data_IF_205213449515
#
_entry.id   IF_205213449515
#
_cell.length_a   1.000
_cell.length_b   1.000
_cell.length_c   1.000
_cell.angle_alpha   90.00
_cell.angle_beta   90.00
_cell.angle_gamma   90.00
#
_symmetry.space_group_name_H-M   'P 1'
#
loop_
_entity.id
_entity.type
_entity.pdbx_description
1 polymer ?
#
# COMPACT_ATOMS: atom_id res chain seq x y z
N UNK A 1 31.80 -0.79 -9.94
CA UNK A 1 30.85 -0.13 -10.74
C UNK A 1 30.07 0.83 -9.56
N UNK A 2 31.23 2.21 -9.51
CA UNK A 2 30.45 3.40 -9.01
C UNK A 2 29.65 4.46 -9.36
N UNK A 3 28.55 4.13 -10.19
CA UNK A 3 27.73 4.64 -10.06
C UNK A 3 26.19 4.37 -10.44
N UNK A 4 25.05 5.19 -9.74
CA UNK A 4 23.82 4.78 -9.98
C UNK A 4 23.51 4.46 -11.43
N UNK A 5 22.26 4.24 -11.85
CA UNK A 5 21.28 4.68 -12.98
C UNK A 5 21.00 5.84 -13.20
N UNK A 6 20.70 6.21 -12.06
CA UNK A 6 20.34 7.60 -11.94
C UNK A 6 21.54 9.12 -12.85
N UNK A 7 22.68 8.54 -12.34
CA UNK A 7 23.96 9.09 -12.84
C UNK A 7 23.90 8.70 -14.04
N UNK A 8 23.69 7.70 -15.13
CA UNK A 8 23.69 7.67 -16.57
C UNK A 8 23.00 8.11 -17.08
N UNK A 9 21.55 8.50 -16.33
CA UNK A 9 20.44 9.35 -17.00
C UNK A 9 20.97 10.85 -17.32
N UNK A 10 21.18 11.08 -15.98
CA UNK A 10 21.88 12.61 -16.05
C UNK A 10 22.91 12.79 -17.21
N UNK A 11 24.09 12.01 -17.15
CA UNK A 11 24.59 12.45 -18.38
C UNK A 11 24.18 11.90 -19.83
N UNK A 12 23.79 11.14 -19.90
CA UNK A 12 22.50 11.02 -21.00
C UNK A 12 21.77 12.30 -21.78
N UNK A 13 21.34 12.72 -21.27
CA UNK A 13 20.30 13.63 -21.14
C UNK A 13 21.18 15.10 -21.12
N UNK A 14 22.07 15.41 -20.62
CA UNK A 14 23.27 16.34 -20.34
C UNK A 14 23.81 16.27 -22.38
N UNK A 15 23.97 15.00 -22.73
CA UNK A 15 24.61 14.61 -24.24
C UNK A 15 23.80 14.56 -25.30
N UNK A 16 22.77 15.06 -24.42
CA UNK A 16 21.27 15.02 -25.88
C UNK A 16 20.83 14.12 -26.50
N UNK A 17 21.06 12.81 -25.44
CA UNK A 17 20.78 11.64 -26.23
C UNK A 17 19.05 11.23 -25.91
N UNK A 18 17.91 10.90 -27.12
CA UNK A 18 16.84 10.60 -26.95
C UNK A 18 16.81 9.21 -27.35
N UNK A 19 17.18 9.02 -26.05
CA UNK A 19 17.15 6.98 -25.88
C UNK A 19 16.31 6.66 -24.64
N UNK A 20 15.16 5.88 -25.00
CA UNK A 20 13.98 5.15 -24.13
C UNK A 20 14.67 4.71 -22.86
N UNK A 21 14.77 5.07 -21.67
CA UNK A 21 15.66 4.30 -20.71
C UNK A 21 14.50 4.01 -19.79
N UNK A 22 14.53 2.79 -19.12
CA UNK A 22 13.80 1.69 -18.33
C UNK A 22 14.67 1.85 -17.23
N UNK A 23 14.52 2.43 -15.85
CA UNK A 23 15.88 2.07 -14.67
C UNK A 23 15.43 0.47 -14.41
N UNK A 24 16.05 -0.18 -14.07
CA UNK A 24 15.86 -1.36 -12.91
C UNK A 24 16.37 -1.56 -11.62
N UNK A 25 15.70 -1.66 -10.62
CA UNK A 25 16.61 -1.67 -9.09
C UNK A 25 16.56 -2.90 -8.28
N UNK A 26 17.12 -3.20 -7.88
CA UNK A 26 16.78 -3.69 -6.44
C UNK A 26 16.11 -3.50 -5.33
N UNK A 27 16.44 -2.18 -4.96
CA UNK A 27 15.95 -1.72 -4.11
C UNK A 27 14.84 -0.54 -4.63
N UNK A 28 13.53 -0.87 -4.59
CA UNK A 28 12.40 0.04 -4.64
C UNK A 28 12.17 1.15 -3.92
N UNK A 29 13.02 2.40 -3.97
CA UNK A 29 13.11 3.65 -3.16
C UNK A 29 12.13 4.19 -4.46
N UNK A 30 10.89 4.65 -3.73
CA UNK A 30 10.07 5.66 -4.35
C UNK A 30 10.71 7.35 -4.87
N UNK A 31 11.58 7.62 -4.05
CA UNK A 31 12.32 8.46 -4.20
C UNK A 31 12.73 8.90 -5.41
N UNK A 32 14.11 7.39 -5.44
CA UNK A 32 15.20 7.00 -6.62
C UNK A 32 13.73 6.88 -8.33
N UNK A 33 12.63 6.47 -7.56
CA UNK A 33 12.33 6.32 -8.65
C UNK A 33 11.04 7.20 -9.51
N UNK A 34 10.85 8.33 -8.26
CA UNK A 34 10.53 9.84 -8.68
C UNK A 34 11.42 10.75 -9.91
N UNK A 35 12.64 10.72 -8.81
CA UNK A 35 13.44 11.54 -9.66
C UNK A 35 13.88 10.55 -10.78
N UNK A 36 14.17 9.30 -11.21
CA UNK A 36 14.10 8.70 -12.56
C UNK A 36 13.51 9.32 -13.38
N UNK A 37 12.26 9.41 -13.29
CA UNK A 37 11.13 10.22 -14.10
C UNK A 37 11.14 11.09 -14.30
N UNK A 38 11.14 12.26 -13.60
CA UNK A 38 11.61 13.69 -13.76
C UNK A 38 12.79 13.76 -14.42
N UNK A 39 13.92 12.90 -14.50
CA UNK A 39 15.04 13.09 -15.44
C UNK A 39 14.72 12.69 -16.42
N UNK A 40 13.79 12.03 -17.11
CA UNK A 40 13.48 12.00 -18.48
C UNK A 40 13.44 10.24 -18.28
N UNK A 41 13.56 9.37 -17.69
CA UNK A 41 13.15 7.86 -17.58
C UNK A 41 11.86 7.60 -18.21
N UNK A 42 11.63 6.86 -19.03
CA UNK A 42 10.14 6.48 -19.49
C UNK A 42 9.70 5.38 -18.61
N UNK A 43 10.31 4.89 -17.64
CA UNK A 43 9.29 3.46 -16.82
C UNK A 43 10.83 3.38 -15.62
N UNK A 44 10.06 2.83 -14.95
CA UNK A 44 11.03 2.08 -13.53
C UNK A 44 10.36 0.86 -13.42
N UNK A 45 11.44 0.00 -12.98
CA UNK A 45 10.89 -1.41 -12.61
C UNK A 45 11.80 -2.35 -11.37
N UNK A 46 11.01 -2.62 -10.46
CA UNK A 46 12.09 -3.15 -9.16
C UNK A 46 12.37 -4.93 -9.37
N UNK A 47 13.19 -5.13 -9.11
CA UNK A 47 13.60 -6.32 -9.41
C UNK A 47 13.22 -7.24 -8.04
N UNK A 48 12.54 -8.76 -8.27
CA UNK A 48 13.00 -9.44 -8.88
C UNK A 48 12.18 -9.12 -10.52
N UNK A 49 12.31 -9.03 -11.95
CA UNK A 49 11.85 -8.59 -12.83
C UNK A 49 10.49 -9.87 -13.66
N UNK A 50 9.20 -9.63 -13.54
CA UNK A 50 8.54 -10.20 -14.12
C UNK A 50 9.10 -10.82 -16.13
N UNK A 51 9.64 -11.06 -16.38
CA UNK A 51 9.62 -10.96 -17.67
C UNK A 51 8.28 -10.65 -18.97
N UNK A 52 7.26 -11.09 -18.31
CA UNK A 52 6.21 -10.36 -19.18
C UNK A 52 6.06 -9.10 -19.09
N UNK A 53 6.08 -8.38 -17.89
CA UNK A 53 6.01 -7.06 -17.09
C UNK A 53 7.02 -6.50 -18.00
N UNK A 54 8.69 -6.64 -18.10
CA UNK A 54 9.47 -6.25 -18.76
C UNK A 54 8.98 -5.63 -20.18
N UNK A 55 8.54 -7.22 -20.84
CA UNK A 55 8.27 -7.27 -22.62
C UNK A 55 6.87 -6.37 -22.66
N UNK A 56 6.32 -5.99 -21.68
CA UNK A 56 5.10 -5.20 -22.03
C UNK A 56 5.77 -3.67 -22.26
N UNK A 57 6.23 -3.79 -20.60
CA UNK A 57 6.87 -2.21 -20.40
C UNK A 57 7.51 -1.61 -21.84
N UNK A 58 8.58 -2.80 -22.29
CA UNK A 58 9.43 -2.21 -23.54
C UNK A 58 9.03 -1.99 -24.33
N UNK A 59 7.73 -3.09 -24.90
CA UNK A 59 6.91 -2.48 -26.18
C UNK A 59 6.01 -0.71 -26.17
N UNK A 60 5.81 -0.75 -25.17
CA UNK A 60 4.58 0.42 -24.58
C UNK A 60 6.13 1.83 -24.73
N UNK A 61 7.04 1.65 -24.41
CA UNK A 61 8.29 2.52 -24.53
C UNK A 61 8.85 2.62 -25.88
N UNK A 62 8.74 1.78 -26.52
CA UNK A 62 9.02 1.58 -28.34
C UNK A 62 7.65 2.42 -28.97
N UNK A 63 6.67 2.13 -28.84
CA UNK A 63 5.42 2.66 -29.35
C UNK A 63 5.08 3.81 -29.14
N UNK A 64 5.08 4.32 -28.12
CA UNK A 64 5.26 6.02 -27.81
C UNK A 64 6.32 6.96 -28.31
N UNK A 65 6.96 6.82 -29.41
CA UNK A 65 7.99 7.12 -30.28
C UNK A 65 7.00 8.86 -30.57
N UNK A 66 6.61 9.66 -29.97
CA UNK A 66 6.11 11.21 -30.19
C UNK A 66 6.06 11.64 -29.21
N UNK A 67 7.06 12.36 -28.52
CA UNK A 67 7.02 13.69 -27.94
C UNK A 67 6.80 14.10 -26.39
N UNK A 68 7.28 14.64 -25.72
CA UNK A 68 6.67 14.69 -24.46
C UNK A 68 5.68 16.24 -24.23
N UNK A 69 4.19 16.05 -24.15
CA UNK A 69 3.70 16.85 -24.10
C UNK A 69 3.72 17.84 -22.77
N UNK A 70 4.11 18.85 -22.68
CA UNK A 70 4.31 20.14 -22.34
C UNK A 70 2.86 20.36 -20.96
N UNK A 71 2.83 20.98 -20.56
CA UNK A 71 2.06 21.60 -19.54
C UNK A 71 0.76 22.57 -20.50
N UNK A 72 0.16 22.76 -19.75
CA UNK A 72 -0.99 24.06 -19.78
C UNK A 72 -2.30 24.22 -18.80
N UNK A 73 -2.41 24.36 -17.67
CA UNK A 73 -3.20 25.19 -16.78
C UNK A 73 -4.71 25.90 -17.68
N UNK A 74 -5.34 25.75 -16.37
CA UNK A 74 -6.35 26.45 -16.51
C UNK A 74 -7.68 26.47 -17.24
N UNK A 75 -8.74 26.29 -17.04
CA UNK A 75 -9.60 27.32 -15.70
C UNK A 75 -11.05 26.82 -16.02
N UNK A 76 -11.49 26.95 -14.91
CA UNK A 76 -12.17 27.64 -14.14
C UNK A 76 -13.90 27.25 -15.14
N UNK A 77 -15.03 26.59 -14.53
CA UNK A 77 -16.42 27.37 -14.32
C UNK A 77 -16.94 26.56 -13.55
N UNK A 78 -17.80 27.02 -12.44
CA UNK A 78 -18.39 27.24 -11.37
C UNK A 78 -19.57 26.10 -12.38
N UNK A 79 -20.51 25.38 -11.47
CA UNK A 79 -22.27 26.12 -11.41
C UNK A 79 -23.00 24.60 -10.25
N UNK A 80 -23.76 25.16 -9.27
CA UNK A 80 -24.47 25.18 -7.97
C UNK A 80 -25.51 24.32 -8.64
N UNK A 81 -25.69 23.63 -7.98
CA UNK A 81 -27.38 22.72 -7.28
C UNK A 81 -27.06 21.64 -6.78
N UNK A 82 -27.23 21.55 -5.46
CA UNK A 82 -28.41 21.56 -4.37
C UNK A 82 -29.48 20.26 -4.27
N UNK A 83 -29.42 19.89 -3.34
CA UNK A 83 -30.13 19.35 -2.55
C UNK A 83 -31.04 17.96 -3.07
N UNK A 84 -30.59 16.70 -2.19
CA UNK A 84 -31.04 16.52 -0.96
C UNK A 84 -31.08 14.61 -0.18
N UNK A 85 -31.27 14.77 1.02
CA UNK A 85 -31.56 13.87 1.34
C UNK A 85 -31.34 11.91 1.58
N UNK A 86 -30.81 10.89 1.74
CA UNK A 86 -30.82 11.15 3.84
C UNK A 86 -30.88 9.62 3.78
N UNK A 87 -29.56 8.83 4.31
CA UNK A 87 -29.94 7.84 5.63
C UNK A 87 -28.53 7.94 6.18
N UNK A 88 -28.44 7.61 7.34
CA UNK A 88 -28.08 7.10 8.48
C UNK A 88 -27.14 5.62 7.97
N UNK A 89 -25.93 5.86 8.19
CA UNK A 89 -24.79 5.54 9.15
C UNK A 89 -23.87 5.65 9.39
N UNK A 90 -24.13 5.90 11.14
CA UNK A 90 -23.31 6.16 12.44
C UNK A 90 -22.18 5.28 12.53
N UNK A 91 -21.02 6.16 11.06
CA UNK A 91 -19.75 5.92 11.85
C UNK A 91 -18.53 7.19 11.82
N UNK A 92 -17.82 6.89 12.84
CA UNK A 92 -17.28 8.08 13.47
C UNK A 92 -16.77 8.63 12.04
N UNK A 93 -17.68 10.26 11.82
CA UNK A 93 -16.61 10.66 11.34
C UNK A 93 -15.61 11.70 11.92
N UNK A 94 -14.58 11.07 12.65
CA UNK A 94 -13.31 12.12 12.87
C UNK A 94 -12.76 12.65 11.57
N UNK A 95 -13.32 14.08 11.84
CA UNK A 95 -12.76 15.17 10.47
C UNK A 95 -10.91 15.10 10.57
N UNK A 96 -10.23 13.92 10.37
CA UNK A 96 -9.10 14.04 9.84
C UNK A 96 -8.73 15.85 9.14
N UNK A 97 -8.09 16.53 9.92
CA UNK A 97 -7.29 17.76 9.32
C UNK A 97 -6.14 17.12 8.24
N UNK A 98 -6.01 17.69 7.09
CA UNK A 98 -5.41 16.94 5.91
C UNK A 98 -4.04 18.00 6.54
N UNK A 99 -2.99 17.83 6.10
CA UNK A 99 -1.64 18.90 6.09
C UNK A 99 -1.57 19.80 5.09
N UNK A 100 -1.55 21.14 5.14
CA UNK A 100 -1.30 21.71 3.82
C UNK A 100 0.38 21.83 3.41
N UNK A 101 0.96 21.28 3.87
CA UNK A 101 2.63 21.66 3.71
C UNK A 101 2.90 20.98 2.94
N UNK A 102 3.99 21.01 2.11
CA UNK A 102 4.29 20.48 0.35
C UNK A 102 4.84 19.22 0.84
N UNK A 103 5.72 18.43 2.08
CA UNK A 103 5.42 17.41 2.63
C UNK A 103 4.13 16.49 2.83
N UNK A 104 2.99 17.19 3.09
CA UNK A 104 1.78 16.39 3.00
C UNK A 104 0.96 16.36 1.56
N UNK A 105 1.44 17.36 0.86
CA UNK A 105 0.67 17.00 -0.44
C UNK A 105 1.15 15.54 -1.20
N UNK A 106 2.90 15.64 -1.04
CA UNK A 106 3.86 14.61 -1.65
C UNK A 106 3.24 13.56 -1.11
N UNK A 107 2.88 13.23 0.45
CA UNK A 107 2.29 12.24 1.20
C UNK A 107 1.51 11.44 0.06
N UNK A 108 0.23 12.73 0.26
CA UNK A 108 -0.95 12.39 -0.31
C UNK A 108 -1.13 12.20 -1.89
N UNK A 109 -0.02 12.74 -2.93
CA UNK A 109 0.04 12.16 -3.95
C UNK A 109 0.95 10.29 -3.87
N UNK A 110 1.56 10.21 -3.21
CA UNK A 110 2.18 8.86 -2.97
C UNK A 110 1.00 7.82 -2.92
N UNK A 111 0.20 8.45 -1.91
CA UNK A 111 -1.30 7.71 -1.64
C UNK A 111 -2.17 7.43 -2.54
N UNK A 112 -2.15 8.47 -3.55
CA UNK A 112 -3.41 8.07 -4.25
C UNK A 112 -2.35 7.53 -5.79
N UNK A 113 -1.53 7.48 -6.05
CA UNK A 113 -0.77 5.95 -6.62
C UNK A 113 -0.51 5.29 -6.06
N UNK A 114 -0.59 4.48 -4.60
CA UNK A 114 -0.81 3.31 -4.44
C UNK A 114 -1.75 3.16 -4.01
N UNK A 115 -2.88 3.34 -4.26
CA UNK A 115 -3.91 2.96 -3.08
C UNK A 115 -5.00 2.30 -4.27
N UNK A 116 -4.16 1.94 -5.64
CA UNK A 116 -5.57 1.42 -7.04
C UNK A 116 -4.76 0.09 -7.16
N UNK A 117 -3.23 -0.29 -5.86
CA UNK A 117 -2.61 -1.21 -6.52
C UNK A 117 -3.29 -2.14 -5.18
N UNK A 118 -2.74 -3.81 -6.15
CA UNK A 118 -2.86 -4.77 -4.76
C UNK A 118 -1.40 -4.58 -3.82
N UNK A 119 -0.55 -4.07 -3.72
CA UNK A 119 0.65 -3.89 -3.10
C UNK A 119 0.49 -3.75 -1.79
N UNK A 120 1.46 -4.25 -0.70
CA UNK A 120 1.29 -3.91 0.77
C UNK A 120 2.14 -2.97 1.16
N UNK A 121 2.13 -2.27 2.12
CA UNK A 121 2.29 -0.80 2.53
C UNK A 121 2.70 -0.61 3.58
N UNK A 122 3.75 0.13 3.68
CA UNK A 122 4.58 -0.19 4.80
C UNK A 122 4.60 1.50 5.26
N UNK A 123 3.92 1.81 6.42
CA UNK A 123 4.13 3.58 7.08
C UNK A 123 4.69 3.89 8.07
N UNK A 124 5.94 4.27 7.73
CA UNK A 124 7.12 4.64 9.11
C UNK A 124 6.43 5.94 9.07
N UNK A 125 6.43 6.26 10.68
CA UNK A 125 6.22 7.49 11.42
C UNK A 125 6.65 7.34 13.01
N UNK A 126 6.92 8.23 13.69
CA UNK A 126 6.49 8.63 14.82
C UNK A 126 5.29 8.06 15.35
N UNK A 127 5.10 7.75 16.77
CA UNK A 127 3.96 8.15 17.45
C UNK A 127 3.14 8.77 17.38
N UNK A 128 1.66 8.60 17.24
CA UNK A 128 0.67 10.48 17.24
C UNK A 128 0.51 10.65 15.02
N UNK A 129 1.97 10.73 14.41
CA UNK A 129 1.95 11.50 13.46
C UNK A 129 0.72 11.18 12.46
N UNK A 130 -0.42 10.28 12.68
CA UNK A 130 -1.40 10.08 11.82
C UNK A 130 -0.67 8.96 10.75
N UNK A 131 -0.47 7.81 11.54
CA UNK A 131 -0.31 6.85 10.20
C UNK A 131 -1.71 5.89 9.76
N UNK A 132 -2.67 5.83 11.02
CA UNK A 132 -3.98 5.29 10.65
C UNK A 132 -4.76 5.97 10.12
N UNK A 133 -4.56 6.91 9.89
CA UNK A 133 -5.27 8.54 9.04
C UNK A 133 -4.93 7.81 7.61
N UNK A 134 -3.28 7.95 7.17
CA UNK A 134 -2.84 7.58 6.28
C UNK A 134 -3.39 6.40 5.70
N UNK A 135 -3.41 5.07 6.69
CA UNK A 135 -3.85 3.76 6.18
C UNK A 135 -5.56 3.86 5.68
N UNK A 136 -6.49 4.17 6.12
CA UNK A 136 -7.43 4.54 5.56
C UNK A 136 -7.53 5.42 4.46
N UNK A 137 -6.82 6.55 4.45
CA UNK A 137 -7.15 7.31 3.12
C UNK A 137 -6.65 6.34 2.16
N UNK A 138 -5.46 5.30 2.37
CA UNK A 138 -4.89 4.51 1.17
C UNK A 138 -6.35 3.85 0.93
N UNK A 139 -7.41 3.14 2.02
CA UNK A 139 -8.02 2.00 1.98
C UNK A 139 -9.33 2.77 1.27
N UNK A 140 -9.57 4.26 1.21
CA UNK A 140 -10.96 5.02 0.89
C UNK A 140 -10.66 5.01 -0.65
N UNK A 141 -9.52 5.35 -1.38
CA UNK A 141 -9.13 5.68 -2.44
C UNK A 141 -8.55 4.20 -3.13
N UNK A 142 -8.88 3.29 -2.78
CA UNK A 142 -8.25 1.61 -3.05
C UNK A 142 -9.28 1.32 -3.97
N UNK A 143 -9.34 0.66 -4.74
CA UNK A 143 -10.53 -0.72 -5.51
C UNK A 143 -11.40 -1.30 -4.45
N UNK A 144 -11.15 -1.36 -2.79
CA UNK A 144 -11.83 -2.36 -2.46
C UNK A 144 -12.37 -1.04 -0.84
N UNK A 145 -12.61 0.17 -1.47
CA UNK A 145 -13.49 1.07 -0.47
C UNK A 145 -14.54 0.46 0.01
N UNK A 146 -15.17 -0.24 -0.78
CA UNK A 146 -16.55 -0.84 -0.05
C UNK A 146 -16.55 -1.97 0.63
N UNK A 147 -15.48 -2.49 0.83
CA UNK A 147 -14.88 -3.47 1.41
C UNK A 147 -14.84 -2.97 3.13
N UNK A 148 -14.33 -4.18 3.97
CA UNK A 148 -13.58 -4.08 5.53
C UNK A 148 -12.73 -3.67 5.62
N UNK A 149 -12.59 -2.64 6.52
CA UNK A 149 -10.99 -2.20 7.05
C UNK A 149 -11.37 -2.23 8.08
N UNK A 150 -10.45 -3.15 8.38
CA UNK A 150 -10.18 -3.37 10.08
C UNK A 150 -8.65 -2.77 10.56
N UNK A 151 -8.56 -2.32 11.50
CA UNK A 151 -7.79 -1.52 12.03
C UNK A 151 -7.41 -2.35 12.90
N UNK A 152 -6.34 -3.01 13.34
CA UNK A 152 -5.51 -3.58 14.90
C UNK A 152 -4.33 -3.12 15.28
N UNK A 153 -4.47 -2.51 16.30
CA UNK A 153 -3.05 -2.12 17.54
C UNK A 153 -2.42 -3.52 18.35
N UNK A 154 -1.59 -3.29 17.63
CA UNK A 154 -0.78 -4.92 18.12
C UNK A 154 -0.40 -4.20 19.28
N UNK A 155 -0.12 -3.30 19.68
CA UNK A 155 1.06 -2.91 20.98
C UNK A 155 -0.30 -3.16 22.11
N UNK A 156 -1.79 -3.25 21.97
CA UNK A 156 -2.97 -3.13 23.32
C UNK A 156 -3.10 -4.50 23.37
N UNK A 157 -2.40 -5.80 22.19
CA UNK A 157 -2.92 -7.61 22.58
C UNK A 157 -1.80 -8.06 23.34
N UNK A 158 -2.30 -8.61 23.99
CA UNK A 158 -2.17 -8.92 25.17
C UNK A 158 -1.04 -10.59 24.40
N UNK A 159 0.66 -10.94 24.61
CA UNK A 159 1.09 -11.53 23.30
C UNK A 159 1.02 -13.18 23.41
N UNK A 160 0.44 -13.30 24.22
CA UNK A 160 -0.57 -14.47 24.46
C UNK A 160 -1.67 -15.03 23.37
N UNK A 161 -2.51 -14.13 23.23
CA UNK A 161 -3.61 -13.68 22.73
C UNK A 161 -3.31 -13.34 21.23
N UNK A 162 -2.14 -12.52 20.67
CA UNK A 162 -2.09 -12.21 19.30
C UNK A 162 -2.41 -13.46 18.41
N UNK A 163 -2.00 -14.33 18.34
CA UNK A 163 -2.00 -15.69 17.54
C UNK A 163 -3.45 -15.07 16.94
N UNK A 164 -4.28 -16.26 18.28
CA UNK A 164 -5.76 -15.69 18.37
C UNK A 164 -6.51 -14.79 17.46
N UNK A 165 -6.27 -13.50 18.29
CA UNK A 165 -7.13 -12.26 17.71
C UNK A 165 -6.40 -11.71 15.92
N UNK A 166 -5.77 -12.55 15.56
CA UNK A 166 -5.40 -12.58 14.09
C UNK A 166 -5.54 -13.54 13.03
N UNK A 167 -5.27 -14.74 13.62
CA UNK A 167 -5.73 -15.77 13.07
C UNK A 167 -6.98 -16.92 13.11
N UNK A 168 -7.68 -15.95 14.54
CA UNK A 168 -8.74 -17.16 14.67
C UNK A 168 -8.12 -18.05 15.95
N UNK A 169 -9.68 -19.15 16.14
CA UNK A 169 -8.97 -19.61 16.93
C UNK A 169 -10.07 -21.32 17.00
N UNK A 170 -9.71 -22.43 16.83
CA UNK A 170 -11.01 -23.24 17.02
C UNK A 170 -11.08 -23.74 18.64
N UNK A 171 -12.52 -24.25 18.77
CA UNK A 171 -12.64 -24.02 20.36
C UNK A 171 -12.15 -25.21 20.95
N UNK A 172 -11.43 -25.41 21.67
CA UNK A 172 -10.49 -26.24 23.06
C UNK A 172 -9.11 -26.07 22.43
N UNK A 173 -8.25 -25.26 21.72
CA UNK A 173 -6.92 -24.98 21.18
C UNK A 173 -6.46 -24.64 22.22
N UNK A 174 -7.11 -24.01 23.41
CA UNK A 174 -6.62 -23.53 24.60
C UNK A 174 -7.04 -23.50 26.08
N UNK A 175 -6.24 -23.18 27.31
CA UNK A 175 -7.26 -22.87 27.91
C UNK A 175 -7.43 -21.66 28.06
N UNK A 176 -9.52 -21.50 27.85
CA UNK A 176 -10.43 -20.44 27.84
C UNK A 176 -10.77 -20.51 25.98
N UNK A 177 -10.22 -21.31 25.35
CA UNK A 177 -10.80 -21.39 24.33
C UNK A 177 -12.37 -21.99 24.27
N UNK A 178 -13.33 -21.59 24.56
CA UNK A 178 -14.90 -22.01 24.68
C UNK A 178 -15.79 -22.11 23.13
N UNK A 179 -15.22 -21.14 22.53
CA UNK A 179 -15.96 -21.14 21.09
C UNK A 179 -15.39 -21.04 20.45
N UNK A 180 -15.46 -21.08 19.08
CA UNK A 180 -14.52 -21.08 17.55
C UNK A 180 -14.58 -19.21 17.71
N UNK A 181 -13.31 -18.57 17.19
CA UNK A 181 -13.01 -17.43 16.91
C UNK A 181 -12.54 -17.01 15.75
N UNK A 182 -13.42 -15.95 14.77
CA UNK A 182 -12.93 -15.54 13.70
C UNK A 182 -11.72 -14.27 14.02
N UNK A 183 -10.46 -14.56 13.07
CA UNK A 183 -9.66 -13.52 13.17
C UNK A 183 -10.04 -12.91 12.61
N UNK A 184 -8.72 -11.05 12.84
CA UNK A 184 -8.86 -10.09 12.36
C UNK A 184 -8.26 -10.13 10.68
N UNK A 185 -7.69 -11.27 9.72
CA UNK A 185 -7.29 -11.68 8.76
C UNK A 185 -8.85 -11.83 7.89
N UNK A 186 -9.50 -13.38 8.65
CA UNK A 186 -10.67 -13.57 8.08
C UNK A 186 -11.80 -11.98 7.82
N UNK A 187 -11.89 -11.79 8.57
CA UNK A 187 -12.65 -10.25 9.34
C UNK A 187 -12.21 -10.22 7.98
N UNK A 188 -11.19 -9.18 7.33
CA UNK A 188 -10.94 -8.03 6.97
C UNK A 188 -10.71 -8.59 5.61
N UNK A 189 -11.27 -10.17 4.96
CA UNK A 189 -10.90 -10.94 4.00
C UNK A 189 -11.83 -9.84 2.31
N UNK A 190 -10.80 -10.06 1.37
CA UNK A 190 -11.19 -9.06 0.37
C UNK A 190 -11.06 -7.48 0.63
N UNK A 191 -10.83 -6.88 2.01
CA UNK A 191 -10.83 -5.85 2.21
C UNK A 191 -9.30 -4.98 2.92
N UNK A 192 -9.25 -4.73 3.68
CA UNK A 192 -7.72 -4.27 4.23
C UNK A 192 -7.66 -4.33 5.21
N UNK A 193 -6.42 -4.76 6.13
CA UNK A 193 -6.09 -4.86 7.10
C UNK A 193 -4.92 -4.15 7.65
N UNK A 194 -4.99 -3.31 8.61
CA UNK A 194 -3.85 -2.04 8.94
C UNK A 194 -3.63 -2.60 10.24
N UNK A 195 -2.22 -2.65 10.54
CA UNK A 195 -1.60 -3.42 12.05
C UNK A 195 -0.51 -2.19 12.05
N UNK A 196 -0.73 -1.33 13.34
CA UNK A 196 -0.20 -0.49 13.88
C UNK A 196 0.45 -1.52 15.20
N UNK A 197 2.01 -0.95 15.14
CA UNK A 197 3.02 -1.08 15.83
C UNK A 197 3.25 -2.30 15.79
N UNK A 198 3.75 -2.53 14.91
CA UNK A 198 3.89 -4.46 14.34
C UNK A 198 5.09 -4.98 15.46
N UNK A 199 5.92 -4.03 15.49
CA UNK A 199 7.01 -4.56 16.13
C UNK A 199 6.67 -5.25 17.50
N UNK A 200 5.94 -4.67 17.79
CA UNK A 200 5.46 -5.33 19.65
C UNK A 200 5.05 -6.67 19.31
N UNK A 201 4.60 -7.33 18.04
CA UNK A 201 4.00 -8.70 18.17
C UNK A 201 5.65 -9.44 18.51
N UNK A 202 5.14 -10.93 18.85
CA UNK A 202 6.50 -11.81 19.59
C UNK A 202 6.63 -12.63 17.90
N UNK A 203 8.23 -12.74 18.09
CA UNK A 203 8.62 -13.51 16.99
C UNK A 203 8.12 -14.92 16.33
N UNK A 204 7.22 -15.21 17.10
CA UNK A 204 6.36 -16.26 16.04
C UNK A 204 5.39 -16.10 15.39
N UNK A 205 4.60 -15.11 16.05
CA UNK A 205 3.58 -14.30 15.47
C UNK A 205 3.31 -13.32 14.20
N UNK A 206 5.07 -12.72 14.28
CA UNK A 206 5.72 -11.72 13.02
C UNK A 206 5.98 -13.17 11.75
N UNK A 207 6.38 -14.38 12.02
CA UNK A 207 6.43 -15.65 11.60
C UNK A 207 5.27 -16.01 10.61
N UNK A 208 4.12 -16.20 11.34
CA UNK A 208 2.83 -16.14 10.71
C UNK A 208 2.40 -14.77 9.61
N UNK A 209 2.71 -14.24 10.16
CA UNK A 209 2.35 -13.12 9.40
C UNK A 209 2.89 -12.97 8.61
N UNK A 210 4.37 -12.83 8.55
CA UNK A 210 5.12 -13.28 7.10
C UNK A 210 4.43 -14.17 6.11
N UNK A 211 4.59 -15.81 6.35
CA UNK A 211 3.57 -16.55 5.84
C UNK A 211 2.54 -16.29 5.43
N UNK A 212 1.40 -15.44 6.02
CA UNK A 212 0.00 -14.54 5.91
C UNK A 212 -0.07 -14.07 4.57
N UNK A 213 1.46 -12.89 4.75
CA UNK A 213 1.46 -12.41 3.31
C UNK A 213 1.93 -12.49 1.77
N UNK A 214 2.82 -13.76 2.13
CA UNK A 214 3.34 -14.50 1.00
C UNK A 214 2.63 -15.09 0.36
N UNK A 215 2.10 -16.37 1.19
CA UNK A 215 1.10 -17.37 1.27
C UNK A 215 -0.06 -17.19 0.57
N UNK A 216 -0.36 -16.07 1.12
CA UNK A 216 -2.24 -15.85 1.02
C UNK A 216 -2.88 -16.36 1.89
N UNK A 217 -2.50 -17.45 2.79
CA UNK A 217 -3.15 -18.24 3.69
C UNK A 217 -2.93 -17.85 4.99
N UNK A 218 -3.94 -18.26 5.98
CA UNK A 218 -3.49 -18.39 7.82
C UNK A 218 -4.11 -19.50 7.97
N UNK A 219 -3.41 -20.14 9.40
CA UNK A 219 -4.06 -21.43 10.20
C UNK A 219 -4.86 -20.72 11.08
N UNK A 220 -5.72 -20.86 11.80
CA UNK A 220 -6.62 -20.82 13.20
C UNK A 220 -5.89 -21.58 14.18
N UNK A 221 -5.48 -21.09 15.19
CA UNK A 221 -4.70 -21.81 16.37
C UNK A 221 -5.81 -23.25 16.59
N UNK A 222 -4.77 -23.89 17.02
CA UNK A 222 -5.69 -25.90 16.97
C UNK A 222 -6.55 -26.35 15.63
N UNK A 223 -6.43 -25.69 14.70
CA UNK A 223 -6.74 -25.85 13.17
C UNK A 223 -5.32 -26.75 12.40
N UNK A 224 -5.61 -27.56 11.83
CA UNK A 224 -4.85 -28.26 10.87
C UNK A 224 -5.64 -27.38 9.37
N UNK A 225 -6.55 -26.89 9.43
CA UNK A 225 -7.26 -26.09 7.80
C UNK A 225 -6.40 -24.86 7.52
N UNK A 226 -6.28 -24.76 6.49
CA UNK A 226 -5.69 -23.12 5.35
C UNK A 226 -6.96 -23.15 5.18
N UNK A 227 -7.10 -21.33 5.45
CA UNK A 227 -7.92 -20.37 5.06
C UNK A 227 -7.21 -19.70 4.16
N UNK A 228 -7.82 -19.36 3.03
CA UNK A 228 -7.02 -18.42 2.11
C UNK A 228 -7.87 -17.13 2.43
N UNK A 229 -7.03 -15.85 1.95
CA UNK A 229 -7.30 -14.63 2.61
C UNK A 229 -7.12 -13.89 1.20
N UNK A 230 -7.59 -12.74 0.92
CA UNK A 230 -6.78 -11.90 0.05
C UNK A 230 -7.17 -9.92 1.19
#
# INVERSE_FOLDING_TARGET
PDHEGIDLLKWMNEQGMDIPLIIMTGYADIQSAVQAMKLGARDYIAKPVNPEELLKKISECLQSGETPATHNTAKSSSKKGSSTSSKDSTENNRAYLEGESDAAKQLYNYVGLVAPTNMSVLINGSSGTGKEYVAHRIHQLSKRSDKPFIAVDCGSIPKELAASEFFGHVKGSFTGALTDKTGAFVAANGGTIFLDEIGNLSYEVQIQLLRALQERKIRPVGSTQEISVD
#
